data_IF_008505095747
#
_entry.id   IF_008505095747
#
_cell.length_a   1.000
_cell.length_b   1.000
_cell.length_c   1.000
_cell.angle_alpha   90.00
_cell.angle_beta   90.00
_cell.angle_gamma   90.00
#
_symmetry.space_group_name_H-M   'P 1'
#
loop_
_entity.id
_entity.type
_entity.pdbx_description
1 polymer ?
#
# COMPACT_ATOMS: atom_id res chain seq x y z
N UNK A 1 -32.09 -1.33 17.01
CA UNK A 1 -31.72 -2.21 15.91
C UNK A 1 -30.37 -1.80 15.67
N UNK A 2 -30.37 -0.91 15.49
CA UNK A 2 -28.30 -0.27 14.96
C UNK A 2 -27.04 -1.12 15.11
N UNK A 3 -26.87 -1.33 16.55
CA UNK A 3 -25.93 -2.17 16.46
C UNK A 3 -25.93 -3.35 15.56
N UNK A 4 -26.38 -4.30 16.25
CA UNK A 4 -26.43 -5.51 15.15
C UNK A 4 -26.43 -5.80 14.05
N UNK A 5 -26.30 -4.50 13.32
CA UNK A 5 -25.98 -4.09 11.85
C UNK A 5 -24.68 -4.12 11.76
N UNK A 6 -24.02 -2.79 12.78
CA UNK A 6 -22.48 -2.60 12.77
C UNK A 6 -21.51 -3.47 13.08
N UNK A 7 -22.22 -4.57 13.72
CA UNK A 7 -21.52 -5.89 14.42
C UNK A 7 -20.86 -6.76 12.87
N UNK A 8 -21.96 -6.93 12.28
CA UNK A 8 -22.01 -7.67 11.21
C UNK A 8 -22.09 -6.88 10.05
N UNK A 9 -21.81 -5.63 9.85
CA UNK A 9 -21.52 -5.35 8.51
C UNK A 9 -19.99 -5.77 7.30
N UNK A 10 -20.60 -6.16 6.56
CA UNK A 10 -19.80 -7.32 5.12
C UNK A 10 -18.87 -6.21 4.96
N UNK A 11 -17.40 -7.24 4.90
CA UNK A 11 -16.21 -6.62 4.21
C UNK A 11 -16.14 -5.74 3.01
N UNK A 12 -17.35 -6.04 2.44
CA UNK A 12 -17.73 -4.91 0.70
C UNK A 12 -18.08 -3.60 1.17
N UNK A 13 -18.45 -3.82 2.53
CA UNK A 13 -18.51 -1.72 3.15
C UNK A 13 -17.51 -1.36 2.51
N UNK A 14 -16.65 -1.52 3.61
CA UNK A 14 -15.06 -1.60 3.47
C UNK A 14 -14.79 -1.21 2.12
N UNK A 15 -14.96 -2.26 1.05
CA UNK A 15 -14.40 -2.29 -0.24
C UNK A 15 -15.32 -1.26 -0.86
N UNK A 16 -16.27 -1.35 -0.88
CA UNK A 16 -16.80 0.38 -1.41
C UNK A 16 -16.30 1.59 -1.31
N UNK A 17 -16.38 1.74 0.14
CA UNK A 17 -16.02 2.93 1.16
C UNK A 17 -14.15 3.46 0.25
N UNK A 18 -13.43 2.74 0.47
CA UNK A 18 -11.80 2.61 -0.11
C UNK A 18 -11.79 2.70 -1.38
N UNK A 19 -12.67 2.35 -2.16
CA UNK A 19 -12.96 2.60 -4.17
C UNK A 19 -13.60 4.08 -3.99
N UNK A 20 -14.18 4.39 -3.10
CA UNK A 20 -14.83 5.85 -3.46
C UNK A 20 -14.42 6.88 -2.44
N UNK A 21 -13.16 6.57 -1.67
CA UNK A 21 -12.26 7.41 -1.36
C UNK A 21 -10.85 7.80 -1.64
N UNK A 22 -10.73 7.01 -2.12
CA UNK A 22 -9.62 6.57 -3.46
C UNK A 22 -9.63 6.92 -4.96
N UNK A 23 -10.89 7.38 -5.09
CA UNK A 23 -11.43 7.04 -6.73
C UNK A 23 -11.51 6.60 -7.47
N UNK A 24 -11.46 5.39 -7.22
CA UNK A 24 -11.15 4.21 -7.73
C UNK A 24 -9.97 3.82 -8.14
N UNK A 25 -9.07 4.85 -7.31
CA UNK A 25 -7.36 4.22 -7.86
C UNK A 25 -6.82 2.77 -7.27
N UNK A 26 -7.51 2.74 -5.82
CA UNK A 26 -7.59 1.43 -4.69
C UNK A 26 -8.62 1.04 -4.88
N UNK A 27 -8.60 -0.32 -5.41
CA UNK A 27 -10.00 -1.72 -5.59
C UNK A 27 -9.40 -2.69 -4.72
N UNK A 28 -10.30 -2.73 -3.81
CA UNK A 28 -9.88 -4.41 -3.01
C UNK A 28 -11.17 -5.60 -3.73
N UNK A 29 -10.79 -6.31 -4.06
CA UNK A 29 -11.17 -7.45 -4.79
C UNK A 29 -11.52 -8.88 -4.02
N UNK A 30 -12.48 -9.30 -4.15
CA UNK A 30 -12.62 -10.48 -3.60
C UNK A 30 -12.46 -10.19 -2.00
N UNK A 31 -13.50 -9.51 -1.16
CA UNK A 31 -13.68 -9.08 0.29
C UNK A 31 -13.91 -10.08 0.87
N UNK A 32 -13.34 -10.64 2.27
CA UNK A 32 -13.71 -11.58 2.75
C UNK A 32 -13.88 -11.35 4.17
N UNK A 33 -14.73 -12.06 5.28
CA UNK A 33 -15.06 -11.49 6.13
C UNK A 33 -15.98 -9.97 6.79
N UNK A 34 -15.70 -9.14 7.72
CA UNK A 34 -16.41 -8.38 8.12
C UNK A 34 -15.86 -6.83 7.94
N UNK A 35 -16.31 -6.00 8.74
CA UNK A 35 -15.86 -4.48 8.48
C UNK A 35 -14.50 -4.45 9.69
N UNK A 36 -14.86 -5.49 10.76
CA UNK A 36 -13.61 -5.57 11.74
C UNK A 36 -12.64 -6.15 11.62
N UNK A 37 -12.79 -7.30 10.77
CA UNK A 37 -11.58 -8.75 10.91
C UNK A 37 -12.39 -8.80 8.99
N UNK A 38 -10.71 -8.94 8.25
CA UNK A 38 -11.18 -9.49 6.95
C UNK A 38 -10.04 -9.96 5.95
N UNK A 39 -10.20 -9.64 4.73
CA UNK A 39 -8.94 -9.99 3.46
C UNK A 39 -9.54 -9.45 2.12
N UNK A 40 -9.12 -8.85 1.86
CA UNK A 40 -9.28 -8.42 0.27
C UNK A 40 -7.50 -8.15 -0.67
N UNK A 41 -8.11 -8.70 -1.98
CA UNK A 41 -6.89 -8.69 -2.82
C UNK A 41 -6.93 -7.27 -3.47
N UNK A 42 -5.90 -6.56 -2.61
CA UNK A 42 -5.37 -4.93 -3.37
C UNK A 42 -5.70 -4.63 -4.69
N UNK A 43 -6.01 -4.19 -5.68
CA UNK A 43 -5.67 -3.97 -7.11
C UNK A 43 -5.39 -2.23 -7.26
N UNK A 44 -4.46 -1.63 -7.49
CA UNK A 44 -3.84 -0.65 -7.77
C UNK A 44 -4.06 -0.27 -9.38
N UNK A 45 -5.10 0.83 -9.77
CA UNK A 45 -5.38 1.06 -10.89
C UNK A 45 -4.82 2.38 -11.26
N UNK A 46 -3.76 3.52 -10.49
CA UNK A 46 -3.07 4.33 -11.20
C UNK A 46 -3.60 5.84 -11.73
N UNK A 47 -5.42 5.25 -11.49
CA UNK A 47 -6.50 6.68 -11.84
C UNK A 47 -6.39 6.65 -13.01
N UNK A 48 -7.38 7.91 -13.49
CA UNK A 48 -7.41 7.69 -15.35
C UNK A 48 -6.38 8.19 -15.67
N UNK A 49 -5.94 7.17 -16.84
CA UNK A 49 -4.68 7.29 -17.66
C UNK A 49 -3.49 6.15 -17.19
N UNK A 50 -3.75 5.46 -16.09
CA UNK A 50 -2.71 4.37 -15.95
C UNK A 50 -3.72 2.90 -16.74
N UNK A 51 -2.31 2.50 -17.82
CA UNK A 51 -3.14 1.15 -18.71
C UNK A 51 -2.80 -0.13 -18.01
N UNK A 52 -2.16 0.14 -17.16
CA UNK A 52 -1.08 -1.23 -16.23
C UNK A 52 -2.13 -1.37 -15.06
N UNK A 53 -3.06 -2.15 -14.82
CA UNK A 53 -3.29 -1.81 -13.33
C UNK A 53 -2.49 -3.07 -12.65
N UNK A 54 -1.86 -3.20 -11.52
CA UNK A 54 -1.22 -4.08 -10.50
C UNK A 54 -1.64 -4.63 -9.76
N UNK A 55 -2.06 -5.93 -9.53
CA UNK A 55 -2.68 -6.20 -8.19
C UNK A 55 -1.27 -6.77 -7.34
N UNK A 56 -1.64 -6.64 -6.15
CA UNK A 56 -0.69 -7.41 -5.31
C UNK A 56 -1.03 -8.41 -5.34
N UNK A 57 0.37 -9.82 -5.30
CA UNK A 57 0.39 -10.88 -5.02
C UNK A 57 0.79 -11.24 -3.26
N UNK A 58 -0.94 -12.10 -3.43
CA UNK A 58 -1.63 -12.38 -2.20
C UNK A 58 -2.78 -11.51 -1.74
N UNK A 59 -2.86 -11.65 -0.13
CA UNK A 59 -4.23 -10.64 0.15
C UNK A 59 -3.91 -9.54 1.31
N UNK A 60 -4.37 -8.87 1.38
CA UNK A 60 -4.06 -7.85 2.65
C UNK A 60 -5.29 -8.06 3.72
N UNK A 61 -4.70 -7.98 4.25
CA UNK A 61 -5.53 -9.02 6.06
C UNK A 61 -5.83 -7.39 6.88
N UNK A 62 -6.83 -7.36 7.33
CA UNK A 62 -7.06 -6.01 8.33
C UNK A 62 -7.80 -6.68 9.32
N UNK A 63 -7.79 -5.68 10.65
CA UNK A 63 -8.12 -6.31 11.96
C UNK A 63 -8.84 -4.33 12.44
N UNK A 64 -10.22 -4.02 12.90
CA UNK A 64 -10.28 -3.30 12.79
C UNK A 64 -10.61 -3.47 14.22
N UNK A 65 -10.33 -2.85 15.42
CA UNK A 65 -10.31 -3.10 16.77
C UNK A 65 -11.17 -1.50 17.21
N UNK A 66 -11.89 -1.60 17.77
CA UNK A 66 -12.69 -0.42 18.85
C UNK A 66 -11.64 -0.22 20.06
N UNK A 67 -11.03 0.99 20.29
CA UNK A 67 -10.36 1.81 21.48
C UNK A 67 -11.10 2.42 22.19
N UNK A 68 -10.94 2.55 23.30
CA UNK A 68 -11.24 4.00 24.13
C UNK A 68 -12.00 4.94 23.67
N UNK A 69 -10.63 5.26 22.92
CA UNK A 69 -10.57 6.82 22.83
C UNK A 69 -10.59 6.59 20.95
N UNK A 70 -10.99 5.85 20.51
CA UNK A 70 -11.15 5.63 18.97
C UNK A 70 -11.11 4.72 18.49
N UNK A 71 -10.17 4.03 17.38
CA UNK A 71 -10.56 3.07 17.07
C UNK A 71 -9.09 2.82 15.93
N UNK A 72 -8.62 1.37 16.43
CA UNK A 72 -7.19 1.10 15.61
C UNK A 72 -7.32 -0.06 14.43
N UNK A 73 -7.07 0.52 13.61
CA UNK A 73 -6.69 -0.40 12.22
C UNK A 73 -5.37 -1.25 11.84
N UNK A 74 -5.10 -2.14 12.17
CA UNK A 74 -4.16 -2.97 11.63
C UNK A 74 -4.25 -3.88 10.28
N UNK A 75 -3.16 -3.98 9.76
CA UNK A 75 -2.93 -4.18 8.49
C UNK A 75 -1.90 -5.41 8.39
N UNK A 76 -1.50 -6.17 7.48
CA UNK A 76 -0.74 -7.06 7.13
C UNK A 76 -1.42 -7.90 5.60
N UNK A 77 0.12 -7.52 5.11
CA UNK A 77 -0.01 -8.10 3.51
C UNK A 77 1.04 -9.73 3.22
N UNK A 78 0.33 -10.67 3.11
CA UNK A 78 0.79 -12.40 3.34
C UNK A 78 1.68 -12.41 2.52
N UNK A 79 1.70 -11.46 1.13
CA UNK A 79 2.95 -11.86 -0.17
C UNK A 79 4.84 -11.16 0.59
N UNK A 80 4.29 -9.99 1.36
CA UNK A 80 5.38 -9.02 1.55
C UNK A 80 5.66 -8.52 2.82
N UNK A 81 5.04 -9.00 3.62
CA UNK A 81 5.44 -8.60 5.39
C UNK A 81 5.36 -9.83 6.40
N UNK A 82 6.04 -10.73 7.12
CA UNK A 82 6.54 -10.68 7.77
C UNK A 82 5.34 -11.20 8.82
N UNK A 83 4.54 -12.68 9.05
CA UNK A 83 3.63 -12.89 9.87
C UNK A 83 3.40 -11.74 10.80
N UNK A 84 4.57 -11.42 11.91
CA UNK A 84 4.81 -10.54 12.99
C UNK A 84 4.42 -9.05 12.89
N UNK A 85 4.60 -8.79 11.32
CA UNK A 85 4.48 -7.33 10.86
C UNK A 85 3.19 -6.89 10.28
N UNK A 86 3.41 -5.81 11.40
CA UNK A 86 1.72 -5.04 11.08
C UNK A 86 1.90 -3.46 10.90
N UNK A 87 1.01 -2.61 10.22
CA UNK A 87 1.12 -1.61 10.07
C UNK A 87 -0.35 -1.29 11.20
N UNK A 88 0.01 -0.05 11.99
CA UNK A 88 -1.35 0.06 12.98
C UNK A 88 -1.74 1.77 12.90
N UNK A 89 -2.81 1.47 12.45
CA UNK A 89 -3.52 3.19 12.42
C UNK A 89 -4.53 2.89 13.88
N UNK A 90 -4.17 4.09 14.40
CA UNK A 90 -4.94 4.71 15.99
C UNK A 90 -5.30 6.25 15.48
N UNK A 91 -7.13 5.94 15.50
CA UNK A 91 -7.73 7.49 14.94
C UNK A 91 -8.25 7.41 16.52
N UNK A 92 -7.76 8.47 17.37
CA UNK A 92 -8.49 9.18 18.28
C UNK A 92 -8.77 10.60 18.17
N UNK A 93 -9.85 10.94 18.63
CA UNK A 93 -10.41 11.86 18.59
C UNK A 93 -9.39 13.51 18.32
N UNK A 94 -8.70 13.62 19.40
CA UNK A 94 -7.70 14.69 19.22
C UNK A 94 -6.11 14.14 18.44
N UNK A 95 -5.81 13.28 18.72
CA UNK A 95 -5.05 12.53 18.01
C UNK A 95 -4.95 11.36 16.85
N UNK A 96 -4.20 11.76 15.80
CA UNK A 96 -3.80 10.27 14.52
C UNK A 96 -2.52 9.76 15.01
N UNK A 97 -2.27 8.36 14.76
CA UNK A 97 -1.20 8.29 15.20
C UNK A 97 -1.08 6.52 14.36
N UNK A 98 0.36 6.40 13.71
CA UNK A 98 0.76 5.90 12.29
C UNK A 98 1.89 4.82 13.33
N UNK A 99 2.11 3.49 13.07
CA UNK A 99 2.78 2.79 14.13
C UNK A 99 3.07 1.86 12.62
N UNK A 100 4.39 2.03 12.21
CA UNK A 100 4.94 0.61 11.54
C UNK A 100 5.69 -0.49 12.71
N UNK A 101 5.50 -1.64 12.72
CA UNK A 101 6.47 -2.77 13.30
C UNK A 101 7.91 -2.58 12.61
N UNK A 102 8.93 -3.24 13.70
CA UNK A 102 10.03 -3.20 12.85
C UNK A 102 10.24 -4.50 12.21
N UNK A 103 10.26 -4.06 11.08
CA UNK A 103 10.66 -4.89 9.77
C UNK A 103 10.75 -4.72 8.38
N UNK A 104 11.50 -6.15 8.15
CA UNK A 104 11.75 -5.96 6.40
C UNK A 104 10.60 -6.58 5.33
N UNK A 105 10.32 -5.90 4.41
CA UNK A 105 9.03 -5.96 3.72
C UNK A 105 9.78 -5.65 2.13
N UNK A 106 9.55 -6.94 1.38
CA UNK A 106 10.11 -7.28 -0.14
C UNK A 106 8.76 -6.78 -1.16
N UNK A 107 9.01 -5.50 -1.59
CA UNK A 107 7.39 -5.79 -2.27
C UNK A 107 7.94 -5.22 -4.08
N UNK A 108 6.85 -6.33 -4.90
CA UNK A 108 7.39 -5.74 -6.29
C UNK A 108 7.49 -4.09 -6.63
N UNK A 109 8.56 -3.97 -7.54
CA UNK A 109 8.83 -2.80 -7.37
C UNK A 109 7.43 -1.91 -8.62
N UNK A 110 6.70 -3.34 -9.39
CA UNK A 110 5.92 -3.11 -10.43
C UNK A 110 4.65 -2.40 -9.72
N UNK A 111 4.60 -2.68 -8.41
CA UNK A 111 3.08 -1.61 -7.75
C UNK A 111 3.56 -0.13 -7.66
N UNK A 112 5.04 -0.01 -7.95
CA UNK A 112 4.70 1.58 -8.52
C UNK A 112 4.38 2.48 -8.74
N UNK A 113 4.40 1.53 -10.09
CA UNK A 113 3.79 1.99 -11.75
C UNK A 113 2.29 2.32 -11.31
N UNK A 114 1.76 1.24 -10.44
CA UNK A 114 -0.09 1.23 -10.20
C UNK A 114 -0.43 2.30 -9.55
N UNK A 115 0.80 3.07 -8.57
CA UNK A 115 0.67 4.29 -8.14
C UNK A 115 0.08 5.68 -8.97
N UNK A 116 0.38 5.89 -10.24
CA UNK A 116 0.29 6.44 -11.02
C UNK A 116 1.38 7.91 -11.47
N UNK A 117 1.38 8.76 -12.01
CA UNK A 117 1.97 9.79 -12.32
C UNK A 117 2.54 10.51 -10.72
N UNK A 118 4.19 10.85 -10.67
CA UNK A 118 5.03 10.40 -11.77
C UNK A 118 5.13 8.56 -11.89
N UNK A 119 5.25 8.00 -10.97
CA UNK A 119 5.47 6.70 -10.72
C UNK A 119 5.53 5.72 -12.08
N UNK A 120 4.40 6.06 -12.47
CA UNK A 120 4.06 5.44 -13.83
C UNK A 120 4.89 5.37 -15.03
N UNK A 121 5.84 6.44 -15.00
CA UNK A 121 6.77 6.33 -16.15
C UNK A 121 8.06 5.27 -15.14
N UNK A 122 8.38 4.47 -14.49
CA UNK A 122 9.50 4.18 -14.21
C UNK A 122 9.14 2.18 -14.07
N UNK A 123 9.61 1.72 -15.66
CA UNK A 123 9.24 0.35 -16.23
C UNK A 123 10.76 -0.14 -15.11
N UNK A 124 10.30 -0.41 -13.87
CA UNK A 124 11.27 -1.19 -13.07
C UNK A 124 10.34 -2.62 -13.21
N UNK A 125 11.14 -3.18 -13.47
CA UNK A 125 11.03 -4.83 -13.18
C UNK A 125 12.33 -5.05 -11.62
N UNK A 126 12.32 -5.41 -10.73
CA UNK A 126 12.92 -5.77 -9.63
C UNK A 126 12.17 -5.71 -8.29
N UNK A 127 12.61 -5.53 -7.33
CA UNK A 127 12.01 -5.80 -5.89
C UNK A 127 12.13 -4.59 -4.91
N UNK A 128 11.27 -3.96 -4.28
CA UNK A 128 11.42 -2.79 -3.54
C UNK A 128 11.66 -3.26 -2.22
N UNK A 129 13.01 -3.42 -1.07
CA UNK A 129 13.64 -4.09 0.09
C UNK A 129 12.46 -2.35 1.45
N UNK A 130 11.81 -2.66 2.03
CA UNK A 130 11.52 -1.94 2.68
C UNK A 130 12.07 -2.07 4.48
N UNK A 131 12.76 -1.63 4.91
CA UNK A 131 13.23 -1.89 6.27
C UNK A 131 13.12 -0.82 7.10
N UNK A 132 11.96 -0.80 7.96
CA UNK A 132 11.21 -0.15 9.01
C UNK A 132 11.94 -0.29 10.52
N UNK A 133 12.10 0.72 11.17
CA UNK A 133 12.84 0.83 12.75
C UNK A 133 12.35 2.15 13.27
N UNK A 134 11.38 1.12 14.11
CA UNK A 134 10.54 2.40 15.48
C UNK A 134 10.02 3.24 14.72
N UNK A 135 9.58 3.19 13.38
CA UNK A 135 8.69 4.22 12.90
C UNK A 135 7.22 4.71 13.38
N UNK A 136 7.16 5.71 13.55
CA UNK A 136 5.46 6.23 14.58
C UNK A 136 5.59 7.71 13.46
N UNK A 137 4.92 7.88 13.45
CA UNK A 137 3.67 8.94 12.65
C UNK A 137 2.47 9.61 13.66
N UNK A 138 2.73 10.82 14.12
CA UNK A 138 1.80 10.93 14.98
C UNK A 138 1.16 12.77 14.70
N UNK A 139 0.11 13.10 14.43
CA UNK A 139 -0.93 13.83 14.24
C UNK A 139 -1.37 14.69 15.06
N UNK A 140 -1.33 15.59 15.87
CA UNK A 140 -1.90 16.35 16.71
C UNK A 140 -1.99 17.77 17.02
N UNK A 141 -2.89 18.23 16.86
CA UNK A 141 -3.11 19.68 16.98
C UNK A 141 -2.52 20.65 15.25
N UNK A 142 -2.48 19.89 14.63
CA UNK A 142 -2.31 20.21 13.06
C UNK A 142 -0.87 20.24 12.75
N UNK A 143 0.22 19.13 13.47
CA UNK A 143 1.33 19.22 13.64
C UNK A 143 1.63 17.88 13.43
N UNK A 144 2.53 17.30 12.47
CA UNK A 144 3.05 16.47 12.08
C UNK A 144 4.27 16.09 13.20
N UNK A 145 4.30 15.21 13.71
CA UNK A 145 6.00 14.33 14.15
C UNK A 145 5.98 13.35 13.59
N UNK A 146 7.47 13.26 13.47
CA UNK A 146 7.52 12.04 12.87
C UNK A 146 9.17 11.08 13.14
N UNK A 147 9.06 9.93 14.09
CA UNK A 147 10.03 9.03 14.45
C UNK A 147 10.24 7.99 13.93
N UNK A 148 11.50 7.85 13.83
CA UNK A 148 12.00 6.20 13.74
C UNK A 148 12.77 6.56 11.93
N UNK A 149 13.25 5.30 11.83
CA UNK A 149 14.57 5.06 10.49
C UNK A 149 13.44 4.60 9.31
N UNK A 150 13.46 4.98 8.27
CA UNK A 150 13.17 4.10 7.02
C UNK A 150 14.00 3.93 6.08
N UNK A 151 13.98 2.60 5.70
CA UNK A 151 15.34 2.55 4.57
C UNK A 151 14.68 2.16 3.44
N UNK A 152 15.05 2.31 2.51
CA UNK A 152 14.43 2.16 0.98
C UNK A 152 15.33 1.25 0.61
N UNK A 153 16.04 0.07 -0.23
CA UNK A 153 16.67 -0.69 -0.86
C UNK A 153 15.83 -0.96 -2.40
N UNK A 154 16.43 -0.44 -3.37
CA UNK A 154 16.01 -1.52 -4.82
C UNK A 154 16.65 -2.48 -5.50
N UNK A 155 16.41 -3.12 -5.29
CA UNK A 155 17.55 -4.82 -6.03
C UNK A 155 17.00 -5.56 -6.94
N UNK A 156 17.73 -6.08 -7.73
CA UNK A 156 17.55 -6.72 -8.99
C UNK A 156 16.91 -5.73 -10.13
N UNK A 157 17.40 -4.15 -10.20
CA UNK A 157 17.06 -3.23 -11.19
C UNK A 157 17.57 -3.79 -12.72
N UNK A 158 17.02 -4.68 -13.57
CA UNK A 158 17.03 -4.98 -15.03
C UNK A 158 16.65 -3.39 -15.56
N UNK A 159 17.68 -2.84 -15.74
CA UNK A 159 18.08 -1.48 -16.50
C UNK A 159 18.14 -2.23 -17.81
N UNK A 160 17.24 -2.11 -18.78
CA UNK A 160 17.45 -2.31 -20.42
C UNK A 160 18.36 -1.53 -20.79
N UNK A 161 19.67 -2.24 -21.21
CA UNK A 161 20.27 -1.13 -21.90
C UNK A 161 19.74 -0.34 -22.92
N UNK A 162 19.66 1.02 -22.64
CA UNK A 162 18.72 1.48 -24.28
C UNK A 162 19.95 1.53 -25.47
N UNK A 163 19.41 0.72 -26.30
CA UNK A 163 20.43 0.43 -27.59
C UNK A 163 20.46 1.95 -27.93
N UNK A 164 22.10 2.17 -27.89
CA UNK A 164 22.68 3.42 -28.57
C UNK A 164 22.76 3.15 -30.41
N UNK A 165 21.88 3.85 -30.62
CA UNK A 165 21.39 3.71 -32.02
C UNK A 165 23.11 4.27 -32.48
N UNK A 166 23.85 3.75 -32.52
CA UNK A 166 25.10 4.16 -32.89
C UNK A 166 25.55 2.97 -34.39
N UNK A 167 24.73 2.89 -35.17
CA UNK A 167 26.03 2.76 -36.01
C UNK A 167 24.72 3.11 -37.77
N UNK A 168 25.15 4.37 -37.79
CA UNK A 168 25.10 5.04 -39.07
C UNK A 168 26.28 4.80 -39.58
N UNK A 169 26.86 4.08 -40.20
CA UNK A 169 27.95 4.08 -40.89
C UNK A 169 27.75 4.61 -42.38
N UNK A 170 27.47 5.51 -42.43
CA UNK A 170 28.20 6.27 -43.92
C UNK A 170 28.77 5.56 -44.77
N UNK A 171 28.70 4.35 -45.92
CA UNK A 171 29.52 4.33 -46.79
C UNK A 171 28.75 5.10 -47.84
N UNK A 172 29.88 6.32 -48.43
CA UNK A 172 30.14 6.84 -49.73
C UNK A 172 30.98 6.29 -50.40
N UNK A 173 30.50 5.76 -51.42
CA UNK A 173 31.55 5.95 -52.95
C UNK A 173 30.42 5.92 -53.70
#
# INVERSE_FOLDING_TARGET
>A
MGIAVAVWAPASWLAWGVNKASQGQVQWLNPRGTVWQGSAQLLLTGGAGTRDPQALPGRLNWTLTPAWHGVRWGWQADCCMAQEASIQLSLGWDTQQLRISDHVSVWPAALLTGLGAPWNTLQTDGQLQLNTRSVQLRWAQGRMQMQGQLELNLQNIHSFPTRRSSDYRKSVV
#
